data_IF_328066682298
#
_entry.id   IF_328066682298
#
_cell.length_a   1.000
_cell.length_b   1.000
_cell.length_c   1.000
_cell.angle_alpha   90.00
_cell.angle_beta   90.00
_cell.angle_gamma   90.00
#
_symmetry.space_group_name_H-M   'P 1'
#
loop_
_entity.id
_entity.type
_entity.pdbx_description
1 polymer ?
#
# COMPACT_ATOMS: atom_id res chain seq x y z
N UNK A 1 11.87 -21.91 -5.43
CA UNK A 1 10.85 -22.83 -6.87
C UNK A 1 11.19 -21.81 -7.47
N UNK A 2 11.26 -22.15 -9.01
CA UNK A 2 11.69 -21.11 -10.08
C UNK A 2 10.78 -21.78 -11.37
N UNK A 3 10.00 -20.43 -11.91
CA UNK A 3 8.96 -20.85 -12.86
C UNK A 3 9.12 -19.77 -13.75
N UNK A 4 9.05 -20.64 -15.06
CA UNK A 4 8.63 -19.70 -16.17
C UNK A 4 7.70 -19.43 -16.29
N UNK A 5 6.96 -18.21 -17.01
CA UNK A 5 5.67 -17.83 -16.99
C UNK A 5 5.40 -16.87 -18.14
N UNK A 6 5.09 -17.37 -19.19
CA UNK A 6 5.03 -16.24 -20.35
C UNK A 6 6.50 -15.79 -20.94
N UNK A 7 7.80 -16.36 -20.38
CA UNK A 7 8.76 -15.94 -20.96
C UNK A 7 9.82 -14.81 -19.99
N UNK A 8 9.09 -14.88 -18.57
CA UNK A 8 9.03 -14.03 -17.84
C UNK A 8 9.19 -14.99 -16.52
N UNK A 9 11.13 -14.94 -16.35
CA UNK A 9 11.55 -15.66 -15.11
C UNK A 9 11.15 -15.24 -13.80
N UNK A 10 10.71 -16.36 -13.06
CA UNK A 10 9.62 -16.11 -11.24
C UNK A 10 10.67 -16.68 -10.57
N UNK A 11 11.11 -16.08 -9.37
CA UNK A 11 11.73 -17.16 -8.29
C UNK A 11 10.72 -16.71 -7.31
N UNK A 12 10.27 -18.05 -6.79
CA UNK A 12 9.37 -17.81 -5.48
C UNK A 12 10.50 -18.24 -4.29
N UNK A 13 10.43 -17.20 -3.36
CA UNK A 13 10.96 -17.35 -2.33
C UNK A 13 10.53 -17.64 -1.47
N UNK A 14 11.03 -19.47 -0.44
CA UNK A 14 9.66 -19.66 0.36
C UNK A 14 10.45 -20.04 1.92
N UNK A 15 11.56 -19.20 1.77
CA UNK A 15 12.26 -18.98 3.41
C UNK A 15 12.89 -17.46 4.10
N UNK A 16 12.36 -17.62 5.49
CA UNK A 16 12.32 -16.41 6.29
C UNK A 16 13.72 -15.82 6.03
N UNK A 17 14.60 -16.45 6.09
CA UNK A 17 16.24 -16.44 6.15
C UNK A 17 16.39 -15.27 4.72
N UNK A 18 15.85 -16.29 3.53
CA UNK A 18 16.46 -15.91 2.60
C UNK A 18 15.40 -14.71 1.80
N UNK A 19 14.06 -14.50 2.71
CA UNK A 19 13.17 -13.29 2.20
C UNK A 19 13.88 -11.75 3.10
N UNK A 20 14.00 -11.93 4.43
CA UNK A 20 15.16 -11.02 5.08
C UNK A 20 16.23 -10.90 3.90
N UNK A 21 17.20 -11.43 3.54
CA UNK A 21 18.32 -11.11 3.03
C UNK A 21 18.02 -10.52 1.60
N UNK A 22 16.85 -10.97 1.02
CA UNK A 22 16.59 -10.19 -0.18
C UNK A 22 15.89 -9.10 -0.26
N UNK A 23 15.02 -9.16 0.18
CA UNK A 23 13.88 -7.75 0.27
C UNK A 23 13.87 -6.70 1.95
N UNK A 24 15.06 -7.04 2.85
CA UNK A 24 15.67 -6.25 3.37
C UNK A 24 17.02 -5.55 3.52
N UNK A 25 17.55 -6.86 3.18
CA UNK A 25 19.76 -6.31 3.13
C UNK A 25 19.41 -6.18 1.67
N UNK A 26 19.32 -6.52 0.89
CA UNK A 26 19.01 -6.37 -0.32
C UNK A 26 18.39 -5.62 -1.52
N UNK A 27 17.39 -4.98 -0.57
CA UNK A 27 15.79 -4.43 -1.11
C UNK A 27 16.33 -3.42 -2.20
N UNK A 28 17.63 -2.39 -2.25
CA UNK A 28 18.19 -1.49 -3.39
C UNK A 28 18.35 -2.38 -4.67
N UNK A 29 18.75 -3.66 -4.37
CA UNK A 29 19.17 -4.27 -5.89
C UNK A 29 18.15 -5.11 -6.60
N UNK A 30 17.28 -6.00 -5.42
CA UNK A 30 15.91 -6.49 -5.91
C UNK A 30 14.64 -6.24 -6.00
N UNK A 31 14.43 -4.79 -5.27
CA UNK A 31 12.60 -4.43 -4.66
C UNK A 31 12.69 -3.37 -5.79
N UNK A 32 13.27 -3.71 -7.15
CA UNK A 32 12.45 -3.01 -8.35
C UNK A 32 11.14 -3.24 -8.95
N UNK A 33 10.33 -2.42 -9.62
CA UNK A 33 9.56 -2.68 -10.00
C UNK A 33 9.55 -3.22 -11.34
N UNK A 34 8.40 -4.51 -11.98
CA UNK A 34 8.79 -4.84 -13.31
C UNK A 34 7.59 -3.74 -13.91
N UNK A 35 8.09 -3.44 -14.79
CA UNK A 35 7.50 -2.63 -15.70
C UNK A 35 6.20 -3.43 -16.17
N UNK A 36 4.99 -2.81 -15.95
CA UNK A 36 3.56 -3.69 -16.13
C UNK A 36 3.27 -2.79 -17.60
N UNK A 37 3.30 -3.59 -18.47
CA UNK A 37 3.37 -2.78 -20.31
C UNK A 37 1.70 -2.04 -19.93
N UNK A 38 0.67 -2.77 -19.41
CA UNK A 38 -0.47 -2.49 -19.08
C UNK A 38 -0.77 -0.61 -18.54
N UNK A 39 0.09 -1.27 -17.63
CA UNK A 39 0.05 0.26 -16.66
C UNK A 39 0.87 1.47 -17.10
N UNK A 40 1.51 1.28 -17.88
CA UNK A 40 2.56 2.23 -18.71
C UNK A 40 2.30 2.33 -19.78
N UNK A 41 1.87 1.98 -20.95
CA UNK A 41 1.30 1.93 -22.18
C UNK A 41 0.07 2.13 -22.25
N UNK A 42 -0.70 1.47 -22.05
CA UNK A 42 -2.45 1.45 -22.07
C UNK A 42 -2.72 2.53 -21.23
N UNK A 43 -2.42 3.05 -20.19
CA UNK A 43 -3.40 3.72 -19.03
C UNK A 43 -2.50 5.51 -18.82
N UNK A 44 -1.34 5.48 -19.56
CA UNK A 44 -0.26 6.61 -19.53
C UNK A 44 -0.02 7.72 -18.38
N UNK A 45 -0.96 7.17 -17.60
CA UNK A 45 -1.31 8.09 -16.39
C UNK A 45 -1.14 7.44 -14.98
N UNK A 46 -0.63 6.43 -14.84
CA UNK A 46 0.08 5.84 -13.51
C UNK A 46 1.04 6.10 -13.12
N UNK A 47 2.08 6.74 -13.60
CA UNK A 47 3.28 7.21 -13.87
C UNK A 47 3.62 8.16 -12.46
N UNK A 48 2.67 8.86 -12.02
CA UNK A 48 2.73 9.21 -10.67
C UNK A 48 2.31 8.95 -9.20
N UNK A 49 2.14 7.73 -9.37
CA UNK A 49 1.58 6.71 -8.33
C UNK A 49 2.60 5.85 -8.18
N UNK A 50 3.46 6.43 -6.89
CA UNK A 50 5.04 5.76 -6.56
C UNK A 50 5.02 4.22 -6.10
N UNK A 51 3.66 3.65 -5.68
CA UNK A 51 3.62 2.18 -5.25
C UNK A 51 4.03 1.55 -6.79
N UNK A 52 4.03 2.18 -7.73
CA UNK A 52 4.33 1.42 -9.42
C UNK A 52 5.51 1.79 -10.03
N UNK A 53 6.22 2.90 -9.54
CA UNK A 53 7.30 3.85 -10.11
C UNK A 53 9.10 2.68 -9.38
N UNK A 54 9.32 2.65 -10.57
CA UNK A 54 10.37 1.52 -10.45
C UNK A 54 11.92 2.66 -9.15
N UNK A 55 12.47 1.59 -8.50
CA UNK A 55 13.29 2.05 -7.06
C UNK A 55 14.33 3.22 -7.11
N UNK A 56 14.20 4.47 -7.85
CA UNK A 56 15.19 5.16 -8.48
C UNK A 56 15.04 6.71 -7.43
N UNK A 57 15.59 7.78 -8.27
CA UNK A 57 15.39 8.55 -7.10
C UNK A 57 13.99 9.34 -7.08
N UNK A 58 13.54 9.34 -7.83
CA UNK A 58 12.11 9.87 -7.96
C UNK A 58 11.44 9.39 -6.79
N UNK A 59 11.11 7.49 -6.89
CA UNK A 59 10.74 7.18 -5.90
C UNK A 59 10.94 7.16 -4.52
N UNK A 60 12.50 7.44 -4.20
CA UNK A 60 13.17 7.55 -2.99
C UNK A 60 12.11 8.85 -2.88
N UNK A 61 12.35 9.83 -3.43
CA UNK A 61 11.70 11.56 -2.98
C UNK A 61 10.29 11.02 -2.70
N UNK A 62 9.53 10.51 -3.17
CA UNK A 62 7.97 10.39 -3.02
C UNK A 62 7.96 9.69 -1.92
N UNK A 63 8.93 8.47 -1.16
CA UNK A 63 8.84 7.74 -0.19
C UNK A 63 8.82 7.92 0.68
N UNK A 64 9.76 9.18 0.84
CA UNK A 64 10.55 10.27 2.11
C UNK A 64 9.13 11.21 2.08
N UNK A 65 8.10 11.77 1.26
CA UNK A 65 7.32 12.69 2.09
C UNK A 65 6.34 11.57 2.55
N UNK A 66 6.10 10.88 1.67
CA UNK A 66 4.58 10.04 2.11
C UNK A 66 4.77 9.30 3.28
N UNK A 67 6.54 9.30 3.97
CA UNK A 67 7.05 8.34 4.85
C UNK A 67 7.15 9.10 6.32
N UNK A 68 7.16 10.90 5.73
CA UNK A 68 7.10 12.03 6.82
C UNK A 68 5.49 12.33 7.39
N UNK A 69 4.43 12.32 6.52
CA UNK A 69 3.25 12.25 6.91
C UNK A 69 2.59 11.00 7.88
N UNK A 70 3.23 9.76 7.53
CA UNK A 70 2.86 8.20 8.00
C UNK A 70 3.66 7.78 8.83
N UNK A 71 4.86 8.82 10.22
CA UNK A 71 5.61 8.60 10.37
C UNK A 71 4.58 8.39 12.07
N UNK A 72 5.27 7.61 13.23
CA UNK A 72 4.46 6.89 14.30
C UNK A 72 3.45 8.63 15.09
N UNK A 73 4.48 9.35 14.89
CA UNK A 73 4.44 10.88 15.55
C UNK A 73 3.19 11.21 15.21
N UNK A 74 3.01 11.42 13.53
CA UNK A 74 1.88 12.08 12.68
C UNK A 74 0.66 10.73 12.57
N UNK A 75 1.08 9.95 13.33
CA UNK A 75 -0.43 9.31 12.84
C UNK A 75 -1.17 9.25 14.09
N UNK A 76 -0.88 9.55 15.28
CA UNK A 76 -1.65 9.68 16.23
C UNK A 76 -2.30 10.85 16.35
N UNK A 77 -1.97 11.76 15.16
CA UNK A 77 -2.93 12.54 15.35
C UNK A 77 -4.30 12.38 14.22
N UNK A 78 -4.30 10.82 13.44
CA UNK A 78 -5.37 10.51 13.14
C UNK A 78 -6.18 9.66 13.94
N UNK A 79 -5.58 9.29 14.81
CA UNK A 79 -6.76 8.32 15.96
C UNK A 79 -7.97 8.76 16.32
N UNK A 80 -8.39 10.43 16.21
CA UNK A 80 -9.98 10.70 16.39
C UNK A 80 -10.44 9.90 15.32
N UNK A 81 -9.87 9.96 13.70
CA UNK A 81 -10.96 10.01 12.62
C UNK A 81 -11.28 8.31 12.19
N UNK A 82 -9.67 7.44 12.85
CA UNK A 82 -10.22 5.40 13.44
C UNK A 82 -11.21 5.66 14.23
N UNK A 83 -10.88 6.36 15.51
CA UNK A 83 -12.39 5.95 16.45
C UNK A 83 -13.48 6.21 15.94
N UNK A 84 -13.82 7.43 15.36
CA UNK A 84 -15.18 7.84 14.43
C UNK A 84 -15.62 6.72 13.61
N UNK A 85 -14.75 6.29 13.32
CA UNK A 85 -15.26 5.23 11.68
C UNK A 85 -15.18 3.83 12.28
N UNK A 86 -14.24 3.72 13.56
CA UNK A 86 -14.40 2.20 14.25
C UNK A 86 -15.93 2.11 14.97
N UNK A 87 -16.57 3.03 15.57
CA UNK A 87 -18.04 3.41 16.09
C UNK A 87 -18.42 2.94 15.27
N UNK A 88 -19.07 4.24 14.46
CA UNK A 88 -19.80 3.56 13.19
C UNK A 88 -20.06 2.23 12.46
N UNK A 89 -18.48 1.31 12.30
CA UNK A 89 -18.51 0.11 12.07
C UNK A 89 -18.70 -1.31 13.17
N UNK A 90 -18.61 -0.34 14.08
CA UNK A 90 -19.69 -1.67 15.37
C UNK A 90 -20.65 -1.61 15.19
N UNK A 91 -21.51 -0.34 15.14
CA UNK A 91 -22.84 -0.01 15.39
C UNK A 91 -23.33 -1.07 13.89
N UNK A 92 -22.87 -0.79 12.72
CA UNK A 92 -23.30 -1.28 11.94
C UNK A 92 -23.26 -3.04 11.57
N UNK A 93 -21.74 -3.45 12.07
CA UNK A 93 -22.31 -4.81 12.52
C UNK A 93 -22.82 -5.36 13.74
N UNK A 94 -23.68 -4.70 14.76
CA UNK A 94 -25.20 -4.33 15.46
C UNK A 94 -26.20 -4.38 14.62
N UNK A 95 -26.47 -3.69 13.69
CA UNK A 95 -27.40 -3.87 12.80
C UNK A 95 -27.74 -5.12 11.85
N UNK A 96 -26.53 -5.20 11.05
CA UNK A 96 -26.61 -6.06 9.69
C UNK A 96 -25.18 -7.08 9.93
N UNK A 97 -25.00 -8.10 11.04
CA UNK A 97 -23.86 -8.59 11.10
C UNK A 97 -23.50 -9.48 9.86
N UNK A 98 -23.84 -10.13 8.92
CA UNK A 98 -23.68 -10.96 7.88
C UNK A 98 -23.33 -9.98 6.71
N UNK A 99 -23.03 -9.09 6.55
CA UNK A 99 -22.49 -8.27 5.56
C UNK A 99 -20.68 -7.21 5.88
N UNK A 100 -20.33 -8.02 6.84
CA UNK A 100 -19.34 -8.03 7.93
C UNK A 100 -18.33 -7.10 6.94
N UNK A 101 -17.95 -7.74 5.88
CA UNK A 101 -16.86 -7.61 4.43
C UNK A 101 -17.11 -5.95 3.93
N UNK A 102 -17.98 -6.17 3.61
CA UNK A 102 -18.66 -4.84 2.99
C UNK A 102 -18.34 -3.79 3.62
N UNK A 103 -18.96 -3.99 5.46
CA UNK A 103 -18.58 -3.00 6.66
C UNK A 103 -17.48 -2.02 6.80
N UNK A 104 -16.31 -3.32 6.83
CA UNK A 104 -14.71 -3.29 6.65
C UNK A 104 -14.95 -2.69 6.09
N UNK A 105 -14.69 -2.98 4.63
CA UNK A 105 -13.97 -1.94 3.32
C UNK A 105 -14.54 -0.96 3.20
N UNK A 106 -16.15 -0.16 3.80
CA UNK A 106 -16.32 0.99 4.21
C UNK A 106 -15.97 1.46 4.91
N UNK A 107 -15.31 1.03 5.76
CA UNK A 107 -14.59 1.77 7.38
C UNK A 107 -13.24 2.09 6.66
N UNK A 108 -12.83 1.23 6.28
CA UNK A 108 -11.37 1.41 5.47
C UNK A 108 -11.25 2.55 4.50
N UNK A 109 -11.98 2.60 3.88
CA UNK A 109 -12.41 3.73 2.89
C UNK A 109 -12.76 4.95 3.36
N UNK A 110 -13.74 5.16 4.21
CA UNK A 110 -13.82 6.20 4.85
C UNK A 110 -12.66 7.25 5.95
N UNK A 111 -11.83 6.02 6.75
CA UNK A 111 -10.49 6.52 7.23
C UNK A 111 -9.64 7.07 6.10
N UNK A 112 -9.29 6.23 5.15
CA UNK A 112 -7.98 6.42 4.43
C UNK A 112 -8.44 7.97 3.64
N UNK A 113 -10.04 8.51 3.34
CA UNK A 113 -10.60 9.56 2.24
C UNK A 113 -10.48 10.47 3.75
N UNK A 114 -10.99 10.75 5.06
CA UNK A 114 -11.01 11.75 5.57
C UNK A 114 -9.52 12.27 5.73
N UNK A 115 -8.76 11.18 6.14
CA UNK A 115 -7.11 11.22 6.47
C UNK A 115 -6.76 11.90 5.02
N UNK A 116 -6.70 11.44 4.49
CA UNK A 116 -6.25 11.99 2.76
C UNK A 116 -6.73 13.69 3.01
N UNK A 117 -8.12 13.76 3.06
CA UNK A 117 -8.48 15.32 2.64
C UNK A 117 -8.43 16.30 4.02
N UNK A 118 -7.51 15.21 5.16
CA UNK A 118 -6.93 16.57 6.62
C UNK A 118 -5.59 16.80 5.80
N UNK A 119 -5.10 15.64 4.95
CA UNK A 119 -3.84 16.31 4.50
C UNK A 119 -3.41 17.11 3.56
N UNK A 120 -4.43 17.56 3.15
CA UNK A 120 -4.47 18.25 1.86
C UNK A 120 -5.13 19.63 1.89
N UNK A 121 -5.54 19.75 3.21
CA UNK A 121 -5.52 20.96 4.19
C UNK A 121 -4.69 21.38 4.88
#
# INVERSE_FOLDING_TARGET
VFVNILGTHMVFINSRRLAYKVFDKLSSLYSDRIKLPILSHALHRYDWAFSFQRCGDRWRCHRRVMHEKFLPVTVEAYKPVQLKHTKELLRRFLRQPKDFMEHIRHAAGAIIIEVIFILLV
#
